data_IF_982393837643
#
_entry.id   IF_982393837643
#
_cell.length_a   1.000
_cell.length_b   1.000
_cell.length_c   1.000
_cell.angle_alpha   90.00
_cell.angle_beta   90.00
_cell.angle_gamma   90.00
#
_symmetry.space_group_name_H-M   'P 1'
#
loop_
_entity.id
_entity.type
_entity.pdbx_description
1 polymer ?
#
# COMPACT_ATOMS: atom_id res chain seq x y z
N UNK A 1 -17.82 24.62 -12.53
CA UNK A 1 -17.38 23.58 -12.49
C UNK A 1 -15.81 23.71 -12.17
N UNK A 2 -15.27 24.18 -11.32
CA UNK A 2 -13.55 24.10 -10.79
C UNK A 2 -13.51 23.74 -8.94
N UNK A 3 -13.89 22.37 -9.33
CA UNK A 3 -13.07 21.82 -8.05
C UNK A 3 -12.21 22.00 -7.40
N UNK A 4 -11.98 23.40 -6.98
CA UNK A 4 -10.63 23.50 -6.38
C UNK A 4 -10.08 22.27 -5.50
N UNK A 5 -9.24 21.78 -5.92
CA UNK A 5 -8.38 20.76 -5.95
C UNK A 5 -7.80 21.14 -4.54
N UNK A 6 -8.11 20.74 -3.14
CA UNK A 6 -7.38 21.06 -1.83
C UNK A 6 -6.49 19.87 -2.09
N UNK A 7 -5.50 20.67 -1.68
CA UNK A 7 -4.21 20.00 -1.87
C UNK A 7 -3.73 19.14 -0.06
N UNK A 8 -4.65 17.43 -0.54
CA UNK A 8 -4.54 16.47 0.54
C UNK A 8 -3.13 16.54 0.80
N UNK A 9 -2.89 17.30 2.28
CA UNK A 9 -1.60 15.99 2.95
C UNK A 9 -1.80 14.89 3.40
N UNK A 10 -1.34 13.61 3.28
CA UNK A 10 -1.29 12.54 4.11
C UNK A 10 -0.16 12.37 4.62
N UNK A 11 -0.38 11.64 6.02
CA UNK A 11 1.17 11.27 6.82
C UNK A 11 0.97 9.83 6.49
N UNK A 12 2.66 9.29 6.57
CA UNK A 12 3.08 8.36 6.85
C UNK A 12 2.56 7.04 7.09
N UNK A 13 1.66 7.29 8.30
CA UNK A 13 0.87 6.37 8.60
C UNK A 13 -0.20 6.04 7.75
N UNK A 14 -0.87 7.43 7.38
CA UNK A 14 -2.32 6.84 6.74
C UNK A 14 -1.67 6.75 5.14
N UNK A 15 -0.62 6.82 4.57
CA UNK A 15 -0.38 6.11 3.35
C UNK A 15 0.13 5.03 3.40
N UNK A 16 0.47 4.31 4.42
CA UNK A 16 0.64 3.05 4.82
C UNK A 16 -0.81 2.19 4.76
N UNK A 17 -1.60 2.72 5.45
CA UNK A 17 -2.78 2.19 6.13
C UNK A 17 -3.58 2.20 4.75
N UNK A 18 -3.54 2.98 3.94
CA UNK A 18 -4.14 2.92 2.33
C UNK A 18 -3.88 2.06 1.97
N UNK A 19 -2.30 1.85 1.75
CA UNK A 19 -1.52 0.77 0.96
C UNK A 19 -2.40 -0.77 1.44
N UNK A 20 -2.35 -0.97 2.87
CA UNK A 20 -2.72 -2.12 3.53
C UNK A 20 -3.81 -2.44 3.08
N UNK A 21 -4.92 -1.88 3.32
CA UNK A 21 -6.73 -1.70 3.02
C UNK A 21 -6.62 -1.79 1.25
N UNK A 22 -6.08 -1.16 0.56
CA UNK A 22 -6.72 -1.46 -0.95
C UNK A 22 -5.64 -2.84 -1.18
N UNK A 23 -4.38 -3.50 -0.63
CA UNK A 23 -4.55 -4.59 -1.27
C UNK A 23 -5.48 -5.61 -0.96
N UNK A 24 -5.46 -5.28 0.52
CA UNK A 24 -6.66 -6.32 1.33
C UNK A 24 -8.00 -6.27 0.54
N UNK A 25 -8.54 -5.32 0.63
CA UNK A 25 -9.63 -5.00 -0.51
C UNK A 25 -9.62 -5.89 -2.08
N UNK A 26 -8.52 -5.52 -2.49
CA UNK A 26 -8.03 -6.72 -3.76
C UNK A 26 -7.49 -8.19 -3.48
N UNK A 27 -7.78 -8.33 -2.06
CA UNK A 27 -7.37 -9.78 -1.89
C UNK A 27 -5.62 -10.24 -2.73
N UNK A 28 -4.96 -9.63 -1.90
CA UNK A 28 -3.66 -9.32 -2.50
C UNK A 28 -2.71 -9.85 -1.72
N UNK A 29 -2.85 -11.42 -1.23
CA UNK A 29 -2.03 -11.93 -0.30
C UNK A 29 -1.27 -13.18 -0.86
N UNK A 30 -0.22 -13.46 0.00
CA UNK A 30 1.04 -14.61 -0.17
C UNK A 30 1.25 -14.84 -1.73
N UNK A 31 0.30 -15.96 -2.24
CA UNK A 31 0.62 -16.47 -3.60
C UNK A 31 0.48 -15.36 -4.73
N UNK A 32 -0.98 -14.52 -4.12
CA UNK A 32 -1.40 -13.31 -5.35
C UNK A 32 -0.32 -12.36 -5.08
N UNK A 33 0.37 -11.36 -5.95
CA UNK A 33 1.01 -10.41 -5.86
C UNK A 33 0.14 -9.07 -6.80
N UNK A 34 0.35 -7.96 -6.64
CA UNK A 34 0.72 -7.20 -7.82
C UNK A 34 2.08 -6.42 -7.94
N UNK A 35 2.09 -5.88 -9.29
CA UNK A 35 3.46 -4.52 -9.14
C UNK A 35 3.47 -3.85 -7.90
N UNK A 36 4.52 -3.51 -8.00
CA UNK A 36 4.87 -2.87 -6.85
C UNK A 36 4.68 -1.27 -7.47
N UNK A 37 4.81 -1.00 -8.51
CA UNK A 37 4.63 0.52 -9.22
C UNK A 37 2.82 0.49 -9.18
N UNK A 38 2.31 -0.53 -8.82
CA UNK A 38 0.31 -0.72 -8.74
C UNK A 38 0.28 0.47 -7.21
N UNK A 39 1.34 0.61 -6.30
CA UNK A 39 1.02 1.28 -5.15
C UNK A 39 0.32 2.70 -5.35
N UNK A 40 1.06 3.21 -6.19
CA UNK A 40 0.98 4.44 -6.75
C UNK A 40 -0.19 4.91 -7.55
N UNK A 41 -0.82 3.72 -8.16
CA UNK A 41 -2.20 3.46 -9.62
C UNK A 41 -3.26 4.34 -8.55
N UNK A 42 -3.67 5.52 -9.37
CA UNK A 42 -5.10 6.27 -8.68
C UNK A 42 -4.75 6.99 -7.62
N UNK A 43 -3.31 7.25 -7.17
CA UNK A 43 -3.49 8.41 -6.20
C UNK A 43 -2.77 10.01 -7.14
N UNK A 44 -2.86 11.05 -6.19
CA UNK A 44 -2.54 12.71 -7.15
C UNK A 44 -0.82 12.34 -7.57
N UNK A 45 0.02 13.05 -8.36
CA UNK A 45 1.24 12.79 -8.64
C UNK A 45 1.78 13.36 -7.49
N UNK A 46 2.05 13.87 -7.09
CA UNK A 46 2.50 14.87 -5.79
C UNK A 46 2.59 13.87 -4.65
N UNK A 47 2.13 12.80 -4.38
CA UNK A 47 1.68 12.12 -3.12
C UNK A 47 2.45 10.23 -3.72
N UNK A 48 3.11 10.28 -4.94
CA UNK A 48 3.33 9.15 -5.63
C UNK A 48 4.00 8.69 -5.61
N UNK A 49 4.87 9.31 -4.85
CA UNK A 49 6.47 9.31 -4.21
C UNK A 49 6.63 8.69 -3.19
N UNK A 50 5.53 9.38 -2.00
CA UNK A 50 5.26 8.73 -0.40
C UNK A 50 5.05 7.65 -0.78
N UNK A 51 3.82 6.78 -1.99
CA UNK A 51 3.03 6.01 -1.89
C UNK A 51 4.28 4.64 -2.30
N UNK A 52 5.56 4.76 -2.84
CA UNK A 52 6.72 3.95 -3.10
C UNK A 52 7.54 4.57 -1.80
N UNK A 53 7.83 5.12 -1.43
CA UNK A 53 8.55 5.20 -0.18
C UNK A 53 8.02 4.46 0.84
N UNK A 54 6.88 4.52 1.03
CA UNK A 54 6.03 4.15 2.49
C UNK A 54 5.70 2.53 1.88
N UNK A 55 5.93 2.41 0.87
CA UNK A 55 5.10 0.36 -0.04
C UNK A 55 7.05 -0.37 0.39
N UNK A 56 7.78 0.15 0.27
CA UNK A 56 9.24 0.08 0.38
C UNK A 56 9.67 0.08 2.24
N UNK A 57 8.97 1.00 3.00
CA UNK A 57 8.92 0.85 4.57
C UNK A 57 7.78 -0.43 5.20
N UNK A 58 7.19 -0.90 4.39
CA UNK A 58 5.94 -1.74 4.43
C UNK A 58 6.75 -3.51 4.28
N UNK A 59 7.83 -3.58 3.02
CA UNK A 59 8.20 -4.55 2.90
C UNK A 59 9.34 -4.62 3.72
N UNK A 60 9.99 -3.63 4.47
CA UNK A 60 10.85 -3.68 5.38
C UNK A 60 10.73 -4.22 6.86
N UNK A 61 9.70 -3.76 7.18
CA UNK A 61 9.07 -4.18 8.61
C UNK A 61 8.21 -5.90 8.22
N UNK A 62 8.54 -5.80 6.68
CA UNK A 62 7.40 -7.10 6.68
C UNK A 62 6.45 -7.23 6.95
N UNK A 63 5.44 -6.42 6.32
CA UNK A 63 4.15 -6.85 6.73
C UNK A 63 3.30 -6.70 5.01
N UNK A 64 4.51 -6.18 3.68
CA UNK A 64 4.54 -6.58 2.62
C UNK A 64 5.74 -7.84 2.48
N UNK A 65 5.51 -8.99 1.65
CA UNK A 65 6.25 -9.97 0.93
C UNK A 65 6.61 -9.10 -0.53
N UNK A 66 7.91 -9.26 -0.86
CA UNK A 66 8.28 -9.17 -2.32
C UNK A 66 8.65 -9.99 -2.87
N UNK A 67 8.76 -9.80 -4.04
CA UNK A 67 8.91 -11.34 -4.82
C UNK A 67 9.48 -10.46 -6.85
N UNK A 68 11.01 -10.69 -6.65
CA UNK A 68 11.78 -10.64 -8.09
C UNK A 68 10.87 -10.89 -9.10
N UNK A 69 10.78 -10.92 -10.50
CA UNK A 69 10.25 -11.29 -11.21
C UNK A 69 10.97 -10.98 -12.58
N UNK A 70 11.37 -11.22 -13.73
CA UNK A 70 11.62 -10.68 -14.97
C UNK A 70 10.67 -9.80 -15.45
N UNK A 71 9.61 -9.41 -15.03
CA UNK A 71 9.23 -8.05 -15.46
C UNK A 71 9.07 -7.13 -14.33
N UNK A 72 9.66 -7.16 -13.14
CA UNK A 72 9.76 -6.34 -12.34
C UNK A 72 9.59 -6.85 -10.55
N UNK A 73 9.53 -5.58 -9.84
CA UNK A 73 9.39 -6.17 -8.46
C UNK A 73 7.82 -6.18 -7.92
N UNK A 74 7.56 -7.28 -7.42
CA UNK A 74 6.18 -7.35 -6.92
C UNK A 74 5.87 -7.54 -5.56
N UNK A 75 4.54 -7.40 -5.20
CA UNK A 75 4.47 -7.27 -3.62
C UNK A 75 3.17 -7.74 -3.13
N UNK A 76 2.69 -8.32 -2.02
CA UNK A 76 1.83 -8.91 -1.79
C UNK A 76 1.85 -8.61 -0.16
N UNK A 77 0.92 -9.42 0.21
CA UNK A 77 0.26 -8.82 1.86
C UNK A 77 0.93 -10.12 2.35
N UNK A 78 1.93 -10.30 3.59
CA UNK A 78 2.54 -11.39 4.12
C UNK A 78 1.34 -12.04 5.11
N UNK A 79 0.36 -13.42 4.56
CA UNK A 79 -0.04 -13.99 5.14
C UNK A 79 0.48 -14.16 6.95
N UNK A 80 1.63 -14.33 7.01
CA UNK A 80 2.30 -14.65 8.60
C UNK A 80 2.27 -13.33 9.23
N UNK A 81 1.84 -12.33 8.59
CA UNK A 81 1.11 -11.22 9.61
C UNK A 81 -0.38 -10.29 9.65
N UNK A 82 -1.15 -11.41 8.72
CA UNK A 82 -2.32 -11.23 8.63
C UNK A 82 -3.44 -10.26 9.93
N UNK A 83 -2.94 -11.35 10.97
CA UNK A 83 -3.62 -10.74 12.20
C UNK A 83 -3.61 -9.24 12.66
N UNK A 84 -2.06 -8.53 12.07
CA UNK A 84 -1.61 -7.64 12.88
C UNK A 84 -1.92 -6.59 11.56
N UNK A 85 -1.88 -7.25 10.32
CA UNK A 85 -2.24 -6.24 9.15
C UNK A 85 -3.71 -5.90 8.82
N UNK A 86 -4.67 -6.71 9.68
CA UNK A 86 -6.02 -6.72 9.90
C UNK A 86 -6.12 -5.90 10.87
N UNK A 87 -5.46 -5.65 11.89
CA UNK A 87 -5.89 -4.70 13.07
C UNK A 87 -5.48 -3.60 12.84
N UNK A 88 -4.26 -3.14 12.08
CA UNK A 88 -4.03 -2.22 11.55
C UNK A 88 -4.86 -1.19 10.80
N UNK A 89 -5.43 -1.93 9.86
CA UNK A 89 -6.57 -1.80 8.64
C UNK A 89 -8.26 -1.54 9.21
N UNK A 90 -8.63 -2.08 10.61
CA UNK A 90 -9.48 -1.67 11.31
C UNK A 90 -9.57 -0.86 12.03
N UNK A 91 -8.36 -0.29 12.70
CA UNK A 91 -7.83 0.92 13.35
C UNK A 91 -7.92 2.00 12.64
N UNK A 92 -7.66 1.95 11.43
CA UNK A 92 -7.44 2.92 10.23
C UNK A 92 -9.11 3.46 9.83
N UNK A 93 -9.75 2.75 10.33
CA UNK A 93 -11.85 3.08 9.83
C UNK A 93 -11.99 3.61 10.97
N UNK A 94 -11.47 3.70 12.18
CA UNK A 94 -12.25 4.19 13.34
C UNK A 94 -11.89 5.74 13.43
#
# INVERSE_FOLDING_TARGET
MHDSKRRIILTDKQIQDDILTRLNRRRVWGGKHTDFEHLKKGVPAYLSGDYLQNGKTLIKEGLLIQKKTNYGLQVALNPRRRKEIQKRIEESLE
#
